data_IF_039486752004
#
_entry.id   IF_039486752004
#
_cell.length_a   1.000
_cell.length_b   1.000
_cell.length_c   1.000
_cell.angle_alpha   90.00
_cell.angle_beta   90.00
_cell.angle_gamma   90.00
#
_symmetry.space_group_name_H-M   'P 1'
#
loop_
_entity.id
_entity.type
_entity.pdbx_description
1 polymer ?
#
# COMPACT_ATOMS: atom_id res chain seq x y z
N UNK A 1 13.28 6.01 23.66
CA UNK A 1 12.60 4.78 22.77
C UNK A 1 13.28 5.53 21.42
N UNK A 2 13.93 4.04 21.11
CA UNK A 2 14.69 3.84 19.52
C UNK A 2 13.42 3.02 18.75
N UNK A 3 13.46 3.79 17.78
CA UNK A 3 12.04 3.54 16.36
C UNK A 3 13.16 2.43 15.41
N UNK A 4 12.90 1.24 15.45
CA UNK A 4 13.18 0.31 14.69
C UNK A 4 12.25 -0.09 13.35
N UNK A 5 12.89 0.78 12.27
CA UNK A 5 12.23 0.62 10.98
C UNK A 5 12.89 -1.09 10.45
N UNK A 6 11.51 -1.44 10.24
CA UNK A 6 11.52 -3.26 10.20
C UNK A 6 11.42 -3.05 8.38
N UNK A 7 12.28 -3.66 8.06
CA UNK A 7 12.37 -4.12 6.35
C UNK A 7 12.48 -5.48 6.26
N UNK A 8 11.83 -6.56 5.06
CA UNK A 8 12.54 -7.71 4.42
C UNK A 8 12.29 -7.52 2.99
N UNK A 9 13.70 -7.88 2.72
CA UNK A 9 14.97 -7.29 1.56
C UNK A 9 14.47 -5.87 1.54
N UNK A 10 13.86 -5.41 0.04
CA UNK A 10 13.93 -4.37 0.04
C UNK A 10 12.31 -3.26 0.18
N UNK A 11 11.63 -3.53 0.86
CA UNK A 11 10.37 -3.97 1.32
C UNK A 11 10.46 -3.01 2.67
N UNK A 12 9.59 -2.27 2.69
CA UNK A 12 9.36 -1.22 4.18
C UNK A 12 8.48 -2.06 5.05
N UNK A 13 8.26 -2.82 5.68
CA UNK A 13 7.47 -3.63 6.84
C UNK A 13 6.08 -2.91 7.83
N UNK A 14 6.79 -2.46 8.89
CA UNK A 14 6.54 -1.67 10.00
C UNK A 14 7.61 -0.81 10.83
N UNK A 15 6.97 -0.02 11.33
CA UNK A 15 7.90 0.90 12.57
C UNK A 15 8.04 -0.18 14.39
N UNK A 16 8.71 -0.50 15.01
CA UNK A 16 8.82 -0.80 16.44
C UNK A 16 9.18 0.18 17.06
N UNK A 17 8.88 0.32 18.17
CA UNK A 17 9.04 0.99 19.44
C UNK A 17 9.39 -0.21 20.49
N UNK A 18 11.23 0.38 20.98
CA UNK A 18 11.94 -0.49 21.85
C UNK A 18 12.92 0.55 22.91
N UNK A 19 13.08 0.01 23.74
CA UNK A 19 14.59 0.60 24.71
C UNK A 19 15.78 0.45 24.36
N UNK A 20 16.69 0.66 24.63
CA UNK A 20 17.73 0.06 24.88
C UNK A 20 18.33 -1.33 25.82
N UNK A 21 17.93 -0.72 26.60
CA UNK A 21 18.08 -1.88 28.08
C UNK A 21 17.35 -3.47 27.89
N UNK A 22 16.34 -3.64 26.32
CA UNK A 22 15.60 -4.89 26.32
C UNK A 22 16.85 -5.92 25.47
N UNK A 23 16.71 -6.24 25.57
CA UNK A 23 17.76 -7.64 25.17
C UNK A 23 17.35 -7.77 23.49
N UNK A 24 18.47 -8.31 22.91
CA UNK A 24 17.87 -8.00 21.36
C UNK A 24 16.48 -9.62 21.08
N UNK A 25 16.80 -10.80 21.92
CA UNK A 25 16.15 -12.03 21.24
C UNK A 25 14.39 -11.88 21.87
N UNK A 26 14.53 -10.94 22.80
CA UNK A 26 13.06 -10.24 23.31
C UNK A 26 12.67 -9.60 22.10
N UNK A 27 13.31 -8.36 21.59
CA UNK A 27 12.60 -7.71 20.61
C UNK A 27 12.46 -8.37 19.31
N UNK A 28 13.34 -8.86 19.14
CA UNK A 28 13.19 -10.23 17.95
C UNK A 28 12.28 -11.02 17.78
N UNK A 29 12.01 -11.53 18.84
CA UNK A 29 10.67 -12.17 18.93
C UNK A 29 9.06 -11.60 18.84
N UNK A 30 9.80 -10.18 19.55
CA UNK A 30 8.44 -9.04 19.11
C UNK A 30 8.05 -9.23 18.11
N UNK A 31 8.82 -8.78 17.19
CA UNK A 31 9.10 -8.43 15.88
C UNK A 31 8.47 -9.31 14.71
N UNK A 32 8.94 -10.63 15.28
CA UNK A 32 8.86 -11.65 13.80
C UNK A 32 7.27 -12.12 14.94
N UNK A 33 6.93 -12.30 16.04
CA UNK A 33 5.59 -12.32 15.96
C UNK A 33 4.14 -11.11 15.77
N UNK A 34 4.94 -9.92 15.54
CA UNK A 34 3.75 -9.00 14.68
C UNK A 34 4.60 -9.38 13.69
N UNK A 35 4.96 -9.60 12.69
CA UNK A 35 5.63 -9.65 11.22
C UNK A 35 4.79 -10.74 10.88
N UNK A 36 4.65 -11.79 11.22
CA UNK A 36 3.90 -13.26 11.59
C UNK A 36 2.22 -12.83 11.68
N UNK A 37 2.04 -12.34 13.01
CA UNK A 37 0.47 -11.46 12.63
C UNK A 37 -0.05 -10.53 11.83
N UNK A 38 1.23 -9.70 10.81
CA UNK A 38 0.40 -9.17 10.04
C UNK A 38 0.54 -10.20 8.96
N UNK A 39 0.64 -11.22 8.48
CA UNK A 39 0.62 -12.15 7.46
C UNK A 39 -0.43 -12.80 7.93
N UNK A 40 -0.77 -13.34 8.76
CA UNK A 40 -2.03 -13.99 9.26
C UNK A 40 -3.02 -12.81 8.86
N UNK A 41 -3.29 -11.47 9.27
CA UNK A 41 -4.15 -11.36 8.60
C UNK A 41 -4.72 -10.63 7.35
N UNK A 42 -3.49 -10.61 7.43
CA UNK A 42 -3.53 -10.21 5.54
C UNK A 42 -3.85 -11.65 4.29
N UNK A 43 -3.89 -12.91 5.08
CA UNK A 43 -4.70 -14.21 5.06
C UNK A 43 -5.83 -14.08 5.10
N UNK A 44 -6.31 -13.73 6.44
CA UNK A 44 -7.83 -14.03 6.54
C UNK A 44 -8.65 -12.50 5.97
N UNK A 45 -8.62 -11.86 6.05
CA UNK A 45 -9.50 -10.42 4.99
C UNK A 45 -8.95 -10.87 3.50
N UNK A 46 -8.57 -11.84 2.91
CA UNK A 46 -8.35 -12.49 1.93
C UNK A 46 -9.52 -13.16 1.69
N UNK A 47 -9.72 -14.07 2.56
CA UNK A 47 -10.28 -15.47 2.65
C UNK A 47 -11.94 -14.96 3.44
N UNK A 48 -12.22 -14.04 3.97
CA UNK A 48 -13.26 -13.00 4.72
C UNK A 48 -13.73 -12.88 3.24
N UNK A 49 -13.12 -12.33 2.03
CA UNK A 49 -14.11 -11.39 0.65
C UNK A 49 -14.85 -12.81 0.69
N UNK A 50 -13.84 -13.63 0.21
CA UNK A 50 -14.83 -14.99 -0.54
C UNK A 50 -15.71 -15.24 0.55
N UNK A 51 -15.52 -15.84 1.87
CA UNK A 51 -16.37 -16.05 2.50
C UNK A 51 -17.89 -15.35 2.34
N UNK A 52 -17.62 -13.96 2.24
CA UNK A 52 -19.02 -13.42 2.17
C UNK A 52 -19.49 -13.32 0.78
N UNK A 53 -19.10 -13.75 0.00
CA UNK A 53 -19.16 -13.75 -1.58
C UNK A 53 -20.26 -15.25 -1.59
N UNK A 54 -19.71 -16.23 -1.16
CA UNK A 54 -19.53 -17.53 -1.48
C UNK A 54 -19.68 -18.83 0.08
N UNK A 55 -20.21 -18.12 0.92
CA UNK A 55 -20.02 -18.79 2.32
C UNK A 55 -19.01 -19.66 1.79
N UNK A 56 -19.41 -20.88 3.61
CA UNK A 56 -18.38 -21.68 4.10
C UNK A 56 -17.77 -22.41 2.85
N UNK A 57 -16.38 -23.04 3.75
CA UNK A 57 -15.92 -23.71 2.38
C UNK A 57 -16.33 -24.66 2.70
N UNK A 58 -16.42 -25.53 0.96
CA UNK A 58 -16.62 -27.48 1.39
C UNK A 58 -15.52 -28.12 1.73
N UNK A 59 -16.26 -29.35 2.56
CA UNK A 59 -15.39 -30.32 2.99
C UNK A 59 -13.86 -30.90 2.01
N UNK A 60 -13.17 -30.92 1.69
CA UNK A 60 -11.88 -31.29 1.07
C UNK A 60 -12.03 -32.29 -0.22
N UNK A 61 -12.76 -33.81 0.36
CA UNK A 61 -13.81 -34.15 -0.38
C UNK A 61 -14.44 -33.96 -1.45
N UNK A 62 -14.63 -32.79 -1.26
CA UNK A 62 -16.03 -32.68 -2.20
C UNK A 62 -15.16 -30.84 -3.37
N UNK A 63 -14.03 -30.70 -2.46
CA UNK A 63 -14.08 -29.18 -3.53
C UNK A 63 -13.39 -30.00 -5.19
N UNK A 64 -13.81 -28.79 -5.76
CA UNK A 64 -13.46 -29.22 -7.16
C UNK A 64 -14.49 -30.41 -8.42
N UNK A 65 -15.07 -31.38 -7.30
CA UNK A 65 -16.07 -31.86 -8.01
C UNK A 65 -17.05 -30.94 -8.59
N UNK A 66 -17.63 -31.57 -9.76
CA UNK A 66 -19.16 -31.14 -10.27
C UNK A 66 -20.52 -31.25 -9.52
N UNK A 67 -21.08 -31.11 -9.77
CA UNK A 67 -22.80 -31.14 -8.66
C UNK A 67 -23.11 -32.16 -9.26
N UNK A 68 -22.74 -32.84 -10.30
CA UNK A 68 -23.27 -34.05 -11.20
C UNK A 68 -22.11 -35.43 -10.37
N UNK A 69 -21.14 -34.89 -10.01
CA UNK A 69 -20.56 -36.31 -9.84
C UNK A 69 -20.54 -36.19 -8.54
N UNK A 70 -21.15 -35.12 -7.48
CA UNK A 70 -21.81 -35.17 -6.13
C UNK A 70 -22.84 -35.72 -5.96
N UNK A 71 -23.85 -35.85 -7.02
CA UNK A 71 -24.93 -36.48 -7.18
C UNK A 71 -24.62 -37.73 -7.47
N UNK A 72 -23.76 -38.30 -7.98
CA UNK A 72 -23.22 -39.84 -8.54
C UNK A 72 -22.81 -40.45 -7.42
N UNK A 73 -21.26 -39.98 -6.51
CA UNK A 73 -20.99 -39.93 -5.31
C UNK A 73 -21.72 -39.81 -3.80
N UNK A 74 -22.78 -39.69 -3.92
CA UNK A 74 -23.65 -39.28 -3.14
C UNK A 74 -23.21 -38.43 -1.58
N UNK A 75 -22.32 -37.72 -2.19
CA UNK A 75 -21.80 -36.23 -0.87
C UNK A 75 -22.92 -35.60 -0.58
N UNK A 76 -23.25 -35.97 1.05
CA UNK A 76 -23.70 -34.60 0.93
C UNK A 76 -22.58 -34.18 2.47
N UNK A 77 -22.80 -32.82 2.08
CA UNK A 77 -21.77 -31.60 3.33
C UNK A 77 -23.03 -31.78 4.73
N UNK A 78 -22.35 -32.29 5.84
CA UNK A 78 -22.70 -32.06 6.97
C UNK A 78 -23.02 -30.68 7.43
N UNK A 79 -22.08 -30.07 6.93
CA UNK A 79 -22.08 -28.53 7.72
C UNK A 79 -22.50 -27.39 7.02
N UNK A 80 -23.41 -27.32 5.62
CA UNK A 80 -24.04 -26.64 5.20
C UNK A 80 -24.87 -25.91 5.56
N UNK A 81 -25.95 -27.17 5.50
CA UNK A 81 -27.03 -26.02 6.79
C UNK A 81 -26.87 -25.60 8.13
N UNK A 82 -25.92 -26.46 8.71
CA UNK A 82 -25.28 -26.26 10.50
C UNK A 82 -24.91 -25.23 10.57
N UNK A 83 -24.06 -24.35 9.82
CA UNK A 83 -23.19 -23.20 9.60
C UNK A 83 -23.86 -22.31 8.57
N UNK A 84 -24.87 -22.64 7.70
CA UNK A 84 -25.70 -21.31 7.16
C UNK A 84 -26.04 -20.04 8.17
N UNK A 85 -25.99 -18.68 7.66
CA UNK A 85 -26.10 -17.72 7.91
C UNK A 85 -27.91 -17.23 8.03
N UNK A 86 -28.64 -16.49 9.05
CA UNK A 86 -30.31 -16.64 8.59
C UNK A 86 -30.09 -15.59 7.60
N UNK A 87 -31.06 -16.47 6.38
CA UNK A 87 -31.40 -15.67 5.30
C UNK A 87 -30.33 -15.66 4.13
N UNK A 88 -29.52 -16.80 4.29
CA UNK A 88 -28.67 -16.63 3.18
C UNK A 88 -29.63 -16.66 1.78
N UNK A 89 -28.26 -16.35 0.81
CA UNK A 89 -28.70 -16.42 -0.79
C UNK A 89 -28.18 -17.58 -1.42
N UNK A 90 -28.24 -17.69 -2.67
CA UNK A 90 -27.80 -19.16 -3.32
C UNK A 90 -26.51 -17.94 -4.24
N UNK A 91 -25.37 -18.42 -4.13
CA UNK A 91 -24.50 -17.59 -5.18
C UNK A 91 -23.12 -18.42 -5.14
N UNK A 92 -22.99 -19.28 -6.16
CA UNK A 92 -22.14 -20.29 -6.30
C UNK A 92 -20.64 -19.62 -6.91
N UNK A 93 -19.86 -20.59 -6.43
CA UNK A 93 -18.36 -20.25 -6.13
C UNK A 93 -18.04 -20.85 -7.78
N UNK A 94 -17.53 -19.75 -8.61
CA UNK A 94 -16.81 -20.31 -9.91
C UNK A 94 -15.31 -21.31 -9.90
N UNK A 95 -14.97 -21.57 -8.44
CA UNK A 95 -13.90 -22.34 -8.47
C UNK A 95 -14.31 -23.52 -7.73
N UNK A 96 -15.66 -23.86 -7.10
CA UNK A 96 -16.49 -25.02 -6.41
C UNK A 96 -15.93 -25.61 -5.17
N UNK A 97 -15.15 -24.50 -4.60
CA UNK A 97 -14.36 -24.60 -3.24
C UNK A 97 -16.12 -24.42 -2.10
N UNK A 98 -16.30 -23.39 -2.17
CA UNK A 98 -17.16 -23.21 -1.13
C UNK A 98 -18.41 -23.49 -1.64
N UNK A 99 -19.45 -23.46 -0.43
CA UNK A 99 -20.79 -24.37 -0.68
C UNK A 99 -21.74 -23.50 -1.23
N UNK A 100 -21.22 -22.25 -1.32
CA UNK A 100 -22.25 -21.17 -2.58
C UNK A 100 -23.50 -20.80 -1.53
N UNK A 101 -23.71 -20.38 -0.41
CA UNK A 101 -24.45 -20.23 0.82
C UNK A 101 -24.06 -18.80 1.45
N UNK A 102 -24.06 -17.52 0.32
CA UNK A 102 -23.66 -16.37 0.88
C UNK A 102 -24.54 -16.02 2.19
N UNK A 103 -23.95 -14.84 3.14
CA UNK A 103 -24.65 -14.08 3.99
C UNK A 103 -25.61 -13.08 2.85
N UNK A 104 -26.72 -12.63 4.00
CA UNK A 104 -27.31 -11.78 3.19
C UNK A 104 -26.15 -10.14 2.94
N UNK A 105 -26.87 -9.41 2.16
CA UNK A 105 -26.39 -7.77 1.73
C UNK A 105 -25.56 -6.65 3.41
N UNK A 106 -26.40 -6.69 4.18
CA UNK A 106 -26.15 -6.65 5.55
C UNK A 106 -24.93 -6.79 6.17
N UNK A 107 -24.78 -8.32 6.19
CA UNK A 107 -23.95 -8.74 6.79
C UNK A 107 -22.57 -9.46 5.85
N UNK A 108 -22.72 -9.38 4.97
CA UNK A 108 -21.54 -9.54 4.22
C UNK A 108 -20.86 -8.18 3.69
N UNK A 109 -21.49 -6.82 4.04
CA UNK A 109 -20.70 -5.52 4.74
C UNK A 109 -20.03 -5.47 6.02
N UNK A 110 -20.44 -6.10 6.89
CA UNK A 110 -19.78 -6.32 7.76
C UNK A 110 -18.15 -7.52 8.08
N UNK A 111 -18.82 -8.04 7.23
CA UNK A 111 -16.76 -8.69 6.70
C UNK A 111 -16.03 -7.74 6.06
N UNK A 112 -16.94 -7.17 4.85
CA UNK A 112 -16.43 -6.37 4.31
C UNK A 112 -15.17 -5.12 5.41
N UNK A 113 -16.16 -4.19 6.03
CA UNK A 113 -15.75 -3.44 7.11
C UNK A 113 -14.86 -3.74 8.15
N UNK A 114 -15.09 -4.83 8.56
CA UNK A 114 -13.90 -5.52 9.50
C UNK A 114 -12.71 -5.77 8.43
N UNK A 115 -12.83 -6.58 7.71
CA UNK A 115 -11.45 -6.33 6.89
C UNK A 115 -10.75 -5.37 6.71
N UNK A 116 -11.56 -4.27 6.19
CA UNK A 116 -10.93 -2.92 5.76
C UNK A 116 -10.22 -2.20 7.12
N UNK A 117 -11.21 -2.27 8.29
CA UNK A 117 -10.84 -2.26 9.75
C UNK A 117 -9.33 -2.36 10.14
N UNK A 118 -9.19 -4.04 9.50
CA UNK A 118 -8.20 -4.43 10.16
C UNK A 118 -6.64 -4.78 8.90
N UNK A 119 -6.92 -4.53 7.82
CA UNK A 119 -6.03 -3.80 6.95
C UNK A 119 -5.55 -2.71 7.24
N UNK A 120 -6.37 -1.52 7.51
CA UNK A 120 -5.89 -0.53 8.12
C UNK A 120 -4.63 -0.38 9.15
N UNK A 121 -5.39 -1.21 10.08
CA UNK A 121 -4.27 -1.41 11.60
C UNK A 121 -2.88 -2.05 10.96
N UNK A 122 -2.94 -3.03 9.86
CA UNK A 122 -1.78 -3.34 9.39
C UNK A 122 -1.27 -3.03 8.57
N UNK A 123 -1.64 -2.11 7.52
CA UNK A 123 -1.49 -1.48 6.53
C UNK A 123 0.34 -1.07 6.41
N UNK A 124 0.67 -1.28 5.34
CA UNK A 124 2.18 -0.54 5.01
C UNK A 124 2.52 0.45 5.01
N UNK A 125 1.47 1.75 4.78
CA UNK A 125 1.55 2.80 4.86
C UNK A 125 1.72 3.86 5.80
N UNK A 126 1.55 3.12 7.43
CA UNK A 126 2.03 3.84 8.40
C UNK A 126 3.51 4.15 8.46
N UNK A 127 4.58 3.51 7.54
CA UNK A 127 6.29 3.51 7.74
C UNK A 127 6.60 4.85 7.37
N UNK A 128 5.67 5.92 6.71
CA UNK A 128 6.29 7.27 5.85
C UNK A 128 7.44 6.99 6.01
N UNK A 129 7.26 7.00 3.81
CA UNK A 129 8.42 7.62 3.25
C UNK A 129 8.89 8.64 2.81
N UNK A 130 10.12 8.64 3.68
CA UNK A 130 10.95 9.93 3.36
C UNK A 130 11.09 10.88 2.61
N UNK A 131 10.43 10.94 1.26
CA UNK A 131 10.69 11.32 -0.14
C UNK A 131 9.29 11.30 -0.84
N UNK A 132 9.29 12.59 -0.83
CA UNK A 132 8.71 13.74 -1.64
C UNK A 132 7.68 15.29 -1.45
N UNK A 133 7.27 14.53 -0.15
CA UNK A 133 6.70 16.26 0.51
C UNK A 133 7.17 17.42 0.91
N UNK A 134 8.16 17.23 0.70
CA UNK A 134 9.49 18.33 0.88
C UNK A 134 9.89 19.34 -0.39
N UNK A 135 9.62 18.49 -1.52
CA UNK A 135 9.37 18.93 -2.92
C UNK A 135 8.12 19.60 -3.05
N UNK A 136 7.23 19.32 -2.90
CA UNK A 136 6.14 19.75 -3.23
C UNK A 136 5.46 21.17 -2.35
N UNK A 137 6.03 21.24 -1.31
CA UNK A 137 6.21 22.42 -0.17
C UNK A 137 6.75 23.83 -0.68
N UNK A 138 8.24 23.45 -0.59
CA UNK A 138 9.21 24.87 -1.54
C UNK A 138 8.48 25.04 -2.63
N UNK A 139 7.74 24.39 -3.75
CA UNK A 139 6.79 24.71 -5.32
C UNK A 139 5.79 25.40 -4.96
N UNK A 140 4.82 25.46 -3.84
CA UNK A 140 3.83 25.87 -3.64
C UNK A 140 3.98 27.39 -3.27
N UNK A 141 5.29 27.46 -2.48
CA UNK A 141 5.70 28.84 -1.57
C UNK A 141 6.13 29.81 -2.64
N UNK A 142 6.87 28.91 -3.95
CA UNK A 142 6.80 29.70 -5.10
C UNK A 142 5.97 30.45 -5.68
N UNK A 143 4.79 29.34 -6.08
CA UNK A 143 3.34 30.17 -6.62
C UNK A 143 2.88 31.15 -5.94
N UNK A 144 2.31 30.79 -4.74
CA UNK A 144 1.84 32.19 -3.46
C UNK A 144 1.96 33.32 -3.59
N UNK A 145 3.32 33.57 -3.91
CA UNK A 145 4.25 34.92 -4.34
C UNK A 145 3.98 35.68 -5.54
N UNK A 146 2.78 35.28 -6.22
CA UNK A 146 3.08 36.17 -7.53
C UNK A 146 1.32 36.62 -8.05
N UNK A 147 0.23 36.31 -6.74
CA UNK A 147 -0.52 37.07 -6.70
C UNK A 147 -0.75 38.20 -5.70
N UNK A 148 -0.25 39.14 -6.48
CA UNK A 148 -0.65 40.36 -6.01
C UNK A 148 -0.96 41.18 -7.08
N UNK A 149 -1.55 41.32 -7.47
CA UNK A 149 -2.47 42.10 -9.05
C UNK A 149 -3.80 42.03 -9.20
N UNK A 150 -4.29 43.49 -8.96
CA UNK A 150 -5.79 43.57 -9.42
C UNK A 150 -6.76 43.13 -8.51
N UNK A 151 -7.04 44.10 -7.36
CA UNK A 151 -9.12 43.86 -7.05
C UNK A 151 -10.06 45.02 -6.85
N UNK A 152 -10.58 45.14 -8.25
CA UNK A 152 -11.84 46.12 -8.35
C UNK A 152 -12.65 45.88 -8.92
N UNK A 153 -14.05 46.01 -8.06
CA UNK A 153 -15.18 46.03 -8.21
C UNK A 153 -16.18 44.76 -8.78
N UNK A 154 -17.28 44.64 -8.05
CA UNK A 154 -18.42 45.29 -7.39
C UNK A 154 -19.31 44.48 -7.18
N UNK A 155 -20.16 43.96 -5.79
CA UNK A 155 -21.76 43.84 -5.75
C UNK A 155 -22.45 42.45 -6.43
N UNK A 156 -22.37 41.55 -5.82
CA UNK A 156 -23.30 40.09 -5.71
C UNK A 156 -22.65 39.11 -4.65
N UNK A 157 -22.61 39.69 -3.40
CA UNK A 157 -21.80 38.55 -2.46
C UNK A 157 -22.77 37.80 -1.24
N UNK A 158 -23.73 38.22 -1.28
CA UNK A 158 -24.71 37.48 -0.38
C UNK A 158 -25.08 36.37 -0.54
N UNK A 159 -25.70 35.46 -1.99
CA UNK A 159 -26.47 34.28 -2.03
C UNK A 159 -24.83 33.42 -2.36
N UNK A 160 -23.82 33.77 -3.10
CA UNK A 160 -22.40 32.66 -2.74
C UNK A 160 -21.66 32.75 -1.81
N UNK A 161 -22.30 33.44 -0.66
CA UNK A 161 -21.44 32.71 0.61
C UNK A 161 -22.64 31.50 1.46
N UNK A 162 -23.87 31.54 1.00
CA UNK A 162 -24.56 30.72 1.11
C UNK A 162 -23.88 29.08 0.92
N UNK A 163 -23.62 28.85 -0.40
CA UNK A 163 -23.43 27.77 -1.30
C UNK A 163 -22.14 27.60 -0.51
N UNK A 164 -20.94 28.42 -0.81
CA UNK A 164 -19.68 28.19 -0.13
C UNK A 164 -19.33 27.64 1.09
N UNK A 165 -20.35 28.14 2.13
CA UNK A 165 -20.65 27.35 3.24
C UNK A 165 -20.48 25.88 3.75
N UNK A 166 -21.92 25.14 2.54
CA UNK A 166 -21.91 24.20 3.00
C UNK A 166 -20.55 23.43 1.34
N UNK A 167 -20.24 23.99 0.44
CA UNK A 167 -19.17 23.18 0.11
C UNK A 167 -17.81 23.12 0.69
N UNK A 168 -17.70 24.51 1.73
CA UNK A 168 -16.73 24.01 2.71
C UNK A 168 -16.57 23.24 4.05
N UNK A 169 -17.93 22.51 3.97
CA UNK A 169 -18.22 21.49 5.28
C UNK A 169 -18.13 20.18 3.99
N UNK A 170 -17.90 19.78 2.85
CA UNK A 170 -17.46 18.92 2.49
C UNK A 170 -16.08 18.53 1.97
N UNK A 171 -15.74 19.54 1.77
CA UNK A 171 -13.78 19.81 1.57
C UNK A 171 -13.13 19.56 2.65
N UNK A 172 -13.94 20.06 4.14
CA UNK A 172 -13.22 19.64 5.11
C UNK A 172 -13.31 18.02 5.18
N UNK A 173 -14.47 17.58 5.08
CA UNK A 173 -14.54 15.83 4.88
C UNK A 173 -13.55 14.88 4.19
N UNK A 174 -13.07 15.67 2.66
CA UNK A 174 -12.02 15.33 1.72
C UNK A 174 -11.08 15.81 2.06
N UNK A 175 -10.41 16.50 3.13
CA UNK A 175 -9.27 16.89 3.31
C UNK A 175 -8.97 15.95 4.60
N UNK A 176 -9.54 15.42 5.46
CA UNK A 176 -9.07 14.31 6.23
C UNK A 176 -9.02 13.14 5.70
N UNK A 177 -9.45 12.48 4.54
CA UNK A 177 -9.19 11.36 4.14
C UNK A 177 -7.82 11.63 2.82
N UNK A 178 -6.72 12.71 3.25
CA UNK A 178 -5.75 13.38 2.19
C UNK A 178 -5.11 13.65 3.27
N UNK A 179 -4.86 13.94 4.09
CA UNK A 179 -4.07 14.03 5.26
C UNK A 179 -3.82 13.12 6.39
N UNK A 180 -4.05 11.68 5.88
CA UNK A 180 -3.22 10.87 6.52
C UNK A 180 -1.56 11.34 6.76
N UNK A 181 -1.11 12.37 6.94
CA UNK A 181 0.05 12.65 7.29
C UNK A 181 0.62 12.00 7.79
N UNK A 182 2.03 10.95 7.12
CA UNK A 182 3.09 10.32 7.90
C UNK A 182 2.62 10.12 8.90
N UNK A 183 1.49 8.87 9.40
CA UNK A 183 1.17 8.65 10.38
C UNK A 183 2.46 7.68 11.07
N UNK A 184 3.69 7.86 11.04
CA UNK A 184 4.89 7.10 12.27
C UNK A 184 4.08 6.60 13.46
N UNK A 185 3.16 6.23 13.16
CA UNK A 185 2.52 5.00 14.37
C UNK A 185 3.03 3.66 14.33
N UNK A 186 4.00 3.26 15.30
CA UNK A 186 4.58 2.28 15.78
C UNK A 186 3.44 0.91 15.96
N UNK A 187 4.22 0.05 15.29
CA UNK A 187 2.85 -0.94 15.50
C UNK A 187 2.99 -1.79 16.81
N UNK A 188 2.46 -2.20 17.61
CA UNK A 188 2.57 -3.27 18.76
C UNK A 188 1.59 -4.60 18.29
N UNK A 189 2.19 -5.22 19.77
CA UNK A 189 1.57 -6.34 19.72
C UNK A 189 0.14 -6.67 19.66
N UNK A 190 -0.63 -5.32 20.72
CA UNK A 190 -2.23 -5.24 20.58
C UNK A 190 -2.63 -4.61 19.87
N UNK A 191 -2.05 -4.17 19.11
CA UNK A 191 -3.13 -3.71 17.64
C UNK A 191 -2.87 -4.99 16.71
N UNK A 192 -1.81 -6.04 16.64
CA UNK A 192 -1.98 -7.31 15.99
C UNK A 192 -3.11 -7.70 16.44
N UNK A 193 -3.56 -8.03 17.79
CA UNK A 193 -5.00 -8.53 18.87
C UNK A 193 -5.78 -8.15 18.55
N UNK A 194 -6.16 -6.80 18.09
CA UNK A 194 -7.03 -5.94 18.36
C UNK A 194 -7.48 -5.85 16.85
N UNK A 195 -6.71 -6.40 15.78
CA UNK A 195 -7.34 -6.65 14.04
C UNK A 195 -8.07 -7.96 14.44
N UNK A 196 -7.01 -8.82 15.07
CA UNK A 196 -7.62 -10.62 15.19
C UNK A 196 -8.86 -10.58 15.84
N UNK A 197 -9.51 -10.25 17.21
CA UNK A 197 -10.50 -9.92 17.87
C UNK A 197 -11.42 -9.15 17.09
N UNK A 198 -11.50 -8.11 15.98
CA UNK A 198 -11.75 -7.58 15.29
C UNK A 198 -12.99 -8.37 14.56
N UNK A 199 -12.06 -9.10 13.59
CA UNK A 199 -12.03 -10.31 12.16
C UNK A 199 -12.74 -11.45 13.02
N UNK A 200 -12.45 -11.38 14.24
CA UNK A 200 -13.47 -12.94 14.89
C UNK A 200 -14.56 -11.92 15.24
N UNK A 201 -14.97 -11.32 16.00
CA UNK A 201 -15.98 -10.17 16.41
C UNK A 201 -17.27 -10.68 14.93
N UNK A 202 -16.47 -10.48 13.80
CA UNK A 202 -17.21 -10.01 12.71
C UNK A 202 -17.47 -11.71 11.85
N UNK A 203 -17.04 -12.15 12.24
CA UNK A 203 -16.84 -13.82 11.48
C UNK A 203 -18.34 -14.42 12.68
N UNK A 204 -18.11 -14.12 14.04
CA UNK A 204 -19.30 -14.48 14.81
C UNK A 204 -20.91 -13.90 15.21
N UNK A 205 -20.69 -12.65 14.59
CA UNK A 205 -22.00 -11.78 14.12
C UNK A 205 -22.58 -12.75 12.80
N UNK A 206 -21.62 -12.53 11.97
CA UNK A 206 -22.12 -13.23 10.50
C UNK A 206 -22.72 -14.91 10.68
N UNK A 207 -21.85 -15.98 11.19
CA UNK A 207 -21.63 -17.15 11.33
C UNK A 207 -21.86 -17.27 13.44
N UNK A 208 -23.60 -17.45 13.70
CA UNK A 208 -23.22 -17.21 15.20
C UNK A 208 -23.10 -19.05 15.50
N UNK A 209 -23.18 -20.28 14.88
CA UNK A 209 -23.27 -21.42 14.68
C UNK A 209 -21.96 -21.34 14.75
N UNK A 210 -21.03 -20.89 14.33
CA UNK A 210 -19.33 -20.94 13.99
C UNK A 210 -19.00 -21.22 12.57
N UNK A 211 -18.03 -21.53 11.96
CA UNK A 211 -17.16 -22.12 11.01
C UNK A 211 -16.85 -23.32 11.44
N UNK A 212 -17.20 -23.99 9.44
CA UNK A 212 -16.73 -25.78 9.77
C UNK A 212 -15.12 -25.94 10.45
N UNK A 213 -14.97 -26.90 10.79
CA UNK A 213 -13.29 -27.45 11.11
C UNK A 213 -12.23 -26.84 9.49
N UNK A 214 -12.71 -27.86 8.56
CA UNK A 214 -11.66 -27.41 7.70
C UNK A 214 -12.27 -25.92 6.85
N UNK A 215 -12.86 -25.32 7.43
CA UNK A 215 -12.43 -23.78 6.92
C UNK A 215 -11.25 -22.87 7.22
N UNK A 216 -10.94 -22.52 5.83
CA UNK A 216 -9.32 -21.81 5.88
C UNK A 216 -9.84 -20.51 7.05
N UNK A 217 -10.82 -19.68 7.18
CA UNK A 217 -10.64 -18.94 8.33
C UNK A 217 -10.85 -19.06 9.79
N UNK A 218 -11.26 -20.48 9.95
CA UNK A 218 -11.42 -21.10 10.98
C UNK A 218 -9.67 -21.36 11.90
N UNK A 219 -9.75 -22.32 10.78
CA UNK A 219 -8.30 -22.58 11.26
C UNK A 219 -7.07 -21.72 11.45
N UNK A 220 -7.10 -20.53 10.59
CA UNK A 220 -6.29 -19.22 10.66
C UNK A 220 -6.79 -18.68 12.13
N UNK A 221 -7.62 -18.72 12.61
CA UNK A 221 -8.62 -17.72 14.03
C UNK A 221 -8.08 -18.73 15.14
N UNK A 222 -7.87 -20.26 15.14
CA UNK A 222 -7.73 -21.06 15.67
C UNK A 222 -6.14 -21.59 16.24
N UNK A 223 -5.18 -21.32 15.20
CA UNK A 223 -3.81 -21.29 15.12
C UNK A 223 -3.92 -22.72 14.61
N UNK A 224 -4.25 -23.51 13.67
CA UNK A 224 -4.22 -25.11 13.46
C UNK A 224 -3.76 -25.00 11.80
N UNK A 225 -3.65 -23.86 11.22
CA UNK A 225 -3.04 -23.78 10.05
C UNK A 225 -2.18 -24.77 9.65
N UNK A 226 -1.89 -25.82 8.70
CA UNK A 226 -0.99 -26.59 7.97
C UNK A 226 -0.63 -25.21 6.94
N UNK A 227 0.31 -24.57 6.72
CA UNK A 227 1.28 -24.07 5.88
C UNK A 227 1.97 -25.02 5.38
N UNK A 228 2.27 -26.04 5.61
CA UNK A 228 3.11 -27.05 4.45
C UNK A 228 2.82 -26.72 3.02
N UNK A 229 3.52 -26.85 2.47
CA UNK A 229 3.49 -26.40 0.68
C UNK A 229 2.89 -25.60 0.16
N UNK A 230 2.70 -24.52 1.42
CA UNK A 230 1.78 -23.16 0.60
C UNK A 230 2.74 -21.67 0.36
N UNK A 231 2.70 -21.19 -0.79
CA UNK A 231 3.80 -20.20 -0.83
C UNK A 231 3.72 -19.25 0.53
N UNK A 232 2.87 -19.07 1.61
CA UNK A 232 2.98 -18.66 2.71
C UNK A 232 4.16 -18.98 3.62
N UNK A 233 4.26 -20.57 3.08
CA UNK A 233 5.33 -21.15 4.49
C UNK A 233 6.33 -20.37 4.36
N UNK A 234 7.17 -19.71 3.13
CA UNK A 234 8.08 -19.14 2.67
C UNK A 234 8.21 -17.87 3.15
N UNK A 235 7.11 -17.65 3.32
CA UNK A 235 7.56 -15.80 4.39
C UNK A 235 6.70 -15.84 5.73
N UNK A 236 6.52 -17.13 6.34
CA UNK A 236 6.36 -17.15 7.63
C UNK A 236 7.78 -17.40 8.44
N UNK A 237 8.05 -16.67 9.55
CA UNK A 237 9.61 -17.21 10.26
C UNK A 237 9.62 -17.35 11.24
N UNK A 238 10.13 -18.96 11.56
CA UNK A 238 10.16 -19.04 13.16
C UNK A 238 10.93 -18.13 14.24
N UNK A 239 10.58 -17.75 15.23
CA UNK A 239 11.20 -16.91 16.20
C UNK A 239 12.87 -17.38 16.33
N UNK A 240 12.95 -18.76 16.51
CA UNK A 240 14.09 -19.30 16.96
C UNK A 240 15.63 -19.38 15.67
N UNK A 241 14.59 -18.97 14.77
CA UNK A 241 15.53 -18.65 13.49
C UNK A 241 15.78 -17.46 12.45
N UNK A 242 14.73 -16.14 13.53
CA UNK A 242 15.24 -14.92 13.39
C UNK A 242 16.01 -14.42 13.16
N UNK A 243 16.74 -13.20 12.57
CA UNK A 243 18.13 -12.55 12.63
C UNK A 243 18.00 -11.16 12.25
N UNK A 244 18.06 -10.04 12.97
CA UNK A 244 18.11 -8.83 12.52
C UNK A 244 19.21 -8.20 12.21
N UNK A 245 19.48 -7.80 11.27
CA UNK A 245 20.61 -7.34 10.71
C UNK A 245 20.77 -5.48 10.59
N UNK A 246 21.57 -4.70 10.97
CA UNK A 246 21.36 -3.30 10.96
C UNK A 246 22.93 -2.99 10.58
N UNK A 247 22.89 -2.05 9.27
CA UNK A 247 24.34 -1.48 9.49
C UNK A 247 25.18 -2.35 8.51
N UNK A 248 25.18 -3.65 8.36
CA UNK A 248 25.73 -4.64 7.46
C UNK A 248 26.18 -5.42 8.58
N UNK A 249 25.93 -5.33 10.28
CA UNK A 249 26.43 -6.07 11.04
C UNK A 249 25.13 -7.08 10.94
N UNK A 250 24.81 -8.26 11.79
CA UNK A 250 23.78 -8.90 12.37
C UNK A 250 23.88 -8.63 13.77
N UNK A 251 22.71 -8.61 14.37
CA UNK A 251 22.45 -8.70 15.75
C UNK A 251 22.77 -9.97 16.81
N UNK A 252 23.62 -9.74 17.42
CA UNK A 252 24.29 -11.47 18.38
C UNK A 252 22.89 -11.56 19.47
N UNK A 253 22.27 -13.10 19.77
CA UNK A 253 21.83 -13.76 20.54
C UNK A 253 22.57 -13.11 21.92
N UNK A 254 21.36 -12.97 23.35
CA UNK A 254 21.87 -13.00 24.10
C UNK A 254 22.72 -11.42 24.58
N UNK A 255 22.71 -10.60 23.49
CA UNK A 255 23.43 -9.36 23.78
C UNK A 255 22.18 -7.87 23.98
N UNK A 256 22.47 -7.03 24.51
CA UNK A 256 21.57 -5.63 24.39
C UNK A 256 21.54 -5.01 23.58
N UNK A 257 20.50 -3.95 22.98
CA UNK A 257 20.54 -3.34 22.29
C UNK A 257 21.39 -2.02 21.95
N UNK A 258 22.18 -2.12 23.44
CA UNK A 258 23.08 -0.74 23.45
C UNK A 258 24.60 -1.42 22.57
N UNK A 259 24.14 -2.33 22.77
CA UNK A 259 26.01 -2.76 22.42
C UNK A 259 26.45 -3.07 20.68
N UNK A 260 24.57 -2.68 20.02
CA UNK A 260 24.52 -2.48 18.54
C UNK A 260 24.26 -1.52 18.17
N UNK A 261 22.96 -0.80 18.80
CA UNK A 261 22.62 0.85 18.29
C UNK A 261 23.15 1.77 19.24
N UNK A 262 24.38 1.44 20.37
CA UNK A 262 25.27 2.77 21.07
C UNK A 262 24.43 3.00 22.22
N UNK A 263 24.72 4.04 23.03
CA UNK A 263 24.16 4.82 24.22
C UNK A 263 22.92 5.99 23.77
N UNK A 264 22.51 6.03 22.49
CA UNK A 264 21.57 6.88 21.97
C UNK A 264 20.00 6.74 21.94
N UNK A 265 19.38 6.84 23.28
CA UNK A 265 18.13 6.59 23.14
C UNK A 265 16.77 7.14 22.40
N UNK A 266 17.46 8.04 21.57
CA UNK A 266 16.24 8.82 20.63
C UNK A 266 17.05 8.59 19.21
N UNK A 267 17.58 7.14 18.76
CA UNK A 267 17.78 6.46 17.68
C UNK A 267 16.60 5.87 16.88
N UNK A 268 16.68 6.11 15.15
CA UNK A 268 16.34 5.51 14.33
C UNK A 268 17.14 4.87 13.83
N UNK A 269 16.79 3.03 14.05
CA UNK A 269 17.53 2.49 13.35
C UNK A 269 16.88 1.66 12.02
N UNK A 270 17.30 1.31 11.22
CA UNK A 270 16.98 0.81 9.87
C UNK A 270 17.63 -0.78 10.13
N UNK A 271 16.25 -1.77 9.83
CA UNK A 271 16.47 -3.59 10.39
C UNK A 271 15.92 -3.99 9.66
N UNK A 272 17.07 -5.06 8.96
CA UNK A 272 16.40 -6.03 7.88
C UNK A 272 16.49 -7.71 8.87
N UNK A 273 15.03 -8.06 8.53
CA UNK A 273 14.43 -9.10 8.99
C UNK A 273 15.11 -9.64 7.90
N UNK A 274 15.46 -11.15 8.77
CA UNK A 274 16.05 -12.48 7.83
C UNK A 274 15.93 -13.90 8.53
N UNK A 275 15.77 -14.61 7.60
CA UNK A 275 16.22 -16.04 8.40
C UNK A 275 17.11 -16.09 8.18
N UNK A 276 18.15 -17.24 9.54
CA UNK A 276 19.50 -17.52 9.96
C UNK A 276 20.15 -18.29 8.89
N UNK A 277 19.21 -18.91 8.01
CA UNK A 277 19.95 -19.32 6.39
C UNK A 277 19.95 -18.36 5.58
N UNK A 278 19.54 -17.62 5.32
CA UNK A 278 19.66 -16.35 4.14
C UNK A 278 20.68 -15.54 4.19
N UNK A 279 21.92 -15.34 5.12
CA UNK A 279 23.01 -14.97 4.99
C UNK A 279 22.97 -13.41 5.04
N UNK A 280 24.04 -12.57 5.10
CA UNK A 280 23.72 -11.28 5.13
C UNK A 280 22.51 -10.39 4.03
N UNK A 281 21.82 -9.77 4.17
CA UNK A 281 20.68 -9.01 3.55
C UNK A 281 21.72 -8.31 2.46
N UNK A 282 20.97 -8.39 1.39
CA UNK A 282 21.89 -7.57 0.43
C UNK A 282 21.96 -6.08 0.57
N UNK A 283 22.65 -5.28 0.29
CA UNK A 283 22.72 -3.43 -0.10
C UNK A 283 21.52 -3.34 -0.73
N UNK A 284 20.96 -2.74 -0.19
CA UNK A 284 19.26 -1.88 -1.46
C UNK A 284 20.63 -1.23 -2.24
N UNK A 285 19.38 -1.17 -3.63
CA UNK A 285 19.97 -0.50 -4.83
C UNK A 285 20.08 1.55 -4.26
N UNK A 286 20.87 2.17 -4.86
CA UNK A 286 21.01 3.78 -4.04
C UNK A 286 19.97 4.40 -5.12
N UNK A 287 18.42 3.96 -5.41
CA UNK A 287 17.65 4.86 -6.01
C UNK A 287 16.79 4.00 -6.35
N UNK A 288 15.23 4.35 -6.10
CA UNK A 288 14.80 3.56 -6.14
C UNK A 288 14.25 3.20 -7.73
N UNK A 289 13.03 2.29 -8.08
CA UNK A 289 13.10 2.23 -9.68
C UNK A 289 12.06 2.96 -10.17
N UNK A 290 11.23 4.14 -9.24
CA UNK A 290 10.75 5.05 -10.35
C UNK A 290 12.19 6.29 -10.13
N UNK A 291 12.66 6.58 -9.25
CA UNK A 291 13.74 7.59 -9.85
C UNK A 291 14.25 7.27 -10.72
N UNK A 292 14.97 5.71 -10.90
CA UNK A 292 15.40 5.14 -12.06
C UNK A 292 14.99 5.19 -13.30
N UNK A 293 13.66 5.37 -13.29
CA UNK A 293 12.79 5.67 -14.53
C UNK A 293 12.78 7.04 -15.18
N UNK A 294 12.40 8.21 -13.91
CA UNK A 294 12.71 9.19 -13.82
C UNK A 294 14.04 10.22 -14.64
N UNK A 295 14.94 9.26 -13.99
CA UNK A 295 16.63 9.63 -14.62
C UNK A 295 16.70 9.13 -15.99
N UNK A 296 16.21 7.86 -16.31
CA UNK A 296 16.53 7.19 -17.56
C UNK A 296 15.24 8.54 -18.53
N UNK A 297 14.01 8.42 -18.00
CA UNK A 297 13.55 9.48 -18.99
C UNK A 297 14.34 11.02 -19.23
N UNK A 298 14.93 11.48 -18.28
CA UNK A 298 15.52 12.39 -18.43
C UNK A 298 16.57 12.95 -19.07
N UNK A 299 17.16 11.24 -19.15
CA UNK A 299 18.47 10.77 -20.15
C UNK A 299 18.28 11.09 -21.51
N UNK A 300 17.45 10.69 -21.39
CA UNK A 300 16.68 10.35 -23.22
C UNK A 300 15.74 11.35 -23.22
N UNK A 301 15.37 12.43 -23.10
CA UNK A 301 14.93 13.58 -23.10
C UNK A 301 15.99 14.55 -23.75
N UNK A 302 17.05 14.62 -22.85
CA UNK A 302 18.27 15.28 -22.98
C UNK A 302 18.89 14.83 -24.45
N UNK A 303 18.76 13.56 -24.67
CA UNK A 303 19.59 12.27 -25.81
C UNK A 303 18.65 13.38 -27.20
N UNK A 304 17.57 13.31 -27.13
CA UNK A 304 16.70 13.80 -28.10
C UNK A 304 17.29 15.61 -28.42
N UNK A 305 17.31 16.56 -27.60
CA UNK A 305 17.49 17.81 -27.58
C UNK A 305 19.00 17.53 -27.56
N UNK A 306 20.08 16.95 -27.67
CA UNK A 306 21.47 16.76 -28.34
C UNK A 306 21.30 16.55 -29.42
N UNK A 307 20.89 15.33 -30.04
CA UNK A 307 20.79 15.38 -31.46
C UNK A 307 19.85 15.94 -31.98
N UNK A 308 18.76 16.99 -31.78
CA UNK A 308 17.68 18.06 -33.04
C UNK A 308 19.33 19.52 -32.22
N UNK A 309 19.90 19.67 -31.06
CA UNK A 309 21.02 20.16 -31.68
C UNK A 309 22.07 19.95 -32.72
N UNK A 310 22.55 18.71 -32.73
CA UNK A 310 23.59 17.90 -33.58
C UNK A 310 22.80 18.28 -34.90
N UNK A 311 21.79 18.24 -35.17
CA UNK A 311 21.14 18.21 -36.60
C UNK A 311 20.75 19.24 -36.74
N UNK A 312 20.88 20.61 -35.79
CA UNK A 312 20.29 21.80 -36.56
C UNK A 312 21.80 22.72 -36.85
N UNK A 313 22.37 22.40 -38.34
CA UNK A 313 23.35 22.55 -38.97
C UNK A 313 23.51 24.67 -39.21
N UNK A 314 23.14 25.36 -38.16
CA UNK A 314 22.81 26.92 -37.78
C UNK A 314 22.26 27.71 -39.09
N UNK A 315 21.85 27.15 -40.18
CA UNK A 315 21.57 28.09 -41.78
C UNK A 315 20.16 28.27 -41.15
N UNK A 316 19.19 27.85 -40.00
CA UNK A 316 18.31 28.63 -39.53
C UNK A 316 18.30 30.13 -39.58
N UNK A 317 19.27 30.77 -38.98
CA UNK A 317 19.80 32.07 -39.09
C UNK A 317 19.45 33.33 -40.87
N UNK A 318 19.54 32.39 -41.95
CA UNK A 318 19.84 32.81 -43.31
C UNK A 318 18.49 33.11 -43.71
N UNK A 319 17.44 32.17 -43.04
CA UNK A 319 15.79 32.66 -43.45
C UNK A 319 14.99 33.47 -42.14
N UNK A 320 16.12 34.26 -41.93
CA UNK A 320 15.93 35.23 -40.30
C UNK A 320 15.69 36.68 -41.23
N UNK A 321 14.24 37.27 -40.88
CA UNK A 321 14.07 38.78 -41.44
C UNK A 321 15.05 39.69 -41.24
N UNK A 322 15.97 39.76 -40.12
CA UNK A 322 17.35 40.19 -39.94
C UNK A 322 18.45 39.96 -41.30
N UNK A 323 18.54 39.07 -42.09
CA UNK A 323 19.58 38.43 -42.89
C UNK A 323 19.12 38.78 -44.24
N UNK A 324 18.05 39.44 -44.74
CA UNK A 324 17.72 40.07 -45.62
C UNK A 324 17.67 41.44 -45.95
N UNK A 325 18.77 41.72 -46.74
CA UNK A 325 19.42 42.54 -47.11
C UNK A 325 18.75 43.64 -47.83
N UNK A 326 17.42 43.23 -48.14
CA UNK A 326 16.25 43.76 -49.07
C UNK A 326 15.57 44.09 -48.26
N UNK A 327 14.90 44.14 -46.96
CA UNK A 327 13.93 44.20 -45.70
C UNK A 327 13.70 45.81 -46.34
N UNK A 328 14.70 46.77 -45.53
CA UNK A 328 14.52 47.99 -45.70
C UNK A 328 14.25 48.87 -46.81
N UNK A 329 14.51 48.17 -48.06
CA UNK A 329 14.12 48.49 -49.22
C UNK A 329 12.55 48.44 -49.66
N UNK A 330 11.60 46.93 -49.21
CA UNK A 330 10.68 46.76 -49.19
C UNK A 330 9.99 47.98 -48.23
N UNK A 331 10.22 47.65 -46.81
CA UNK A 331 9.94 48.45 -46.20
C UNK A 331 9.40 50.28 -46.38
N UNK A 332 10.70 50.56 -47.48
CA UNK A 332 10.64 52.24 -47.76
C UNK A 332 9.89 51.98 -48.94
N UNK A 333 9.31 50.95 -49.96
CA UNK A 333 8.74 50.59 -50.92
C UNK A 333 6.70 50.44 -50.60
N UNK A 334 7.01 50.05 -49.67
CA UNK A 334 5.84 49.53 -48.69
C UNK A 334 4.95 48.38 -49.09
N UNK A 335 6.26 46.89 -49.45
CA UNK A 335 6.37 45.88 -49.95
C UNK A 335 6.24 45.04 -49.09
N UNK A 336 5.76 44.97 -48.02
CA UNK A 336 6.14 44.17 -46.89
C UNK A 336 5.27 42.90 -46.38
N UNK A 337 4.18 42.42 -47.37
CA UNK A 337 2.92 41.44 -46.80
C UNK A 337 2.11 40.96 -48.43
N UNK A 338 3.91 40.92 -49.76
CA UNK A 338 3.67 39.61 -50.37
C UNK A 338 3.89 38.77 -50.62
N UNK A 339 2.94 37.79 -50.00
CA UNK A 339 3.06 36.40 -50.48
C UNK A 339 2.88 35.77 -51.73
N UNK A 340 3.81 35.50 -52.33
CA UNK A 340 3.72 34.70 -53.89
C UNK A 340 2.79 33.58 -53.58
N UNK A 341 2.91 32.44 -52.85
CA UNK A 341 2.22 30.99 -52.40
C UNK A 341 0.66 31.40 -52.16
N UNK A 342 -0.10 30.55 -52.90
CA UNK A 342 -1.53 30.66 -52.35
C UNK A 342 -1.36 30.39 -50.98
N UNK A 343 -3.13 31.50 -50.51
CA UNK A 343 -3.32 30.85 -48.71
C UNK A 343 -4.13 29.44 -48.83
#
# INVERSE_FOLDING_TARGET
MVILHVKRGDQSQFLYETDINNTVDDVVKDIVAIYNGRLKIERICYEMEELGKHGTSLPPEMQGLTDEQLLDLKLEDPWAKRCAPQGYHVSKDTMGRRCGLAPPQNLEEVLKKAAETAKEYVSKKHVGSHHSSLKHILSNFIYMGLIRLDLLLTSTVTNALQYLCSLRHMERVAQVKSSLVDLRKCLTQKDVTRALDELRGATKIVFPAGLPPHDPVRQELENVEDLTGTQASLEVIDPSRACLWACGKMFLSNNKLSDHLGRNNKSKAVVKLCSSKEGAPGREPIMTEDERKQLMLHAYRKQEEWKKLEEDDDDHYLDSSWADGNNLKRQFHGLTNISWKPK
#
